data_IF_363496519588
#
_entry.id   IF_363496519588
#
_cell.length_a   1.000
_cell.length_b   1.000
_cell.length_c   1.000
_cell.angle_alpha   90.00
_cell.angle_beta   90.00
_cell.angle_gamma   90.00
#
_symmetry.space_group_name_H-M   'P 1'
#
loop_
_entity.id
_entity.type
_entity.pdbx_description
1 polymer ?
2 non-polymer ?
3 non-polymer ?
4 non-polymer ?
5 water ?
#
# COMPACT_ATOMS: atom_id res chain seq x y z
N UNK A 2 -17.80 0.02 -15.02
CA UNK A 2 -17.19 -0.21 -13.67
C UNK A 2 -16.04 0.78 -13.41
N UNK A 3 -16.18 1.60 -12.37
CA UNK A 3 -15.10 2.45 -11.90
C UNK A 3 -14.91 2.17 -10.41
N UNK A 4 -13.86 1.40 -10.10
CA UNK A 4 -13.65 0.88 -8.75
C UNK A 4 -13.46 1.97 -7.69
N UNK A 5 -14.16 1.79 -6.57
CA UNK A 5 -14.11 2.72 -5.45
C UNK A 5 -12.96 2.31 -4.53
N UNK A 6 -11.97 3.21 -4.42
CA UNK A 6 -10.79 3.00 -3.59
C UNK A 6 -10.88 3.80 -2.31
N UNK A 7 -10.61 3.14 -1.17
CA UNK A 7 -10.60 3.81 0.13
C UNK A 7 -9.27 3.51 0.80
N UNK A 8 -8.70 4.52 1.46
CA UNK A 8 -7.48 4.38 2.22
C UNK A 8 -7.84 4.68 3.67
N UNK A 9 -7.57 3.71 4.55
CA UNK A 9 -8.00 3.77 5.95
C UNK A 9 -6.78 3.77 6.84
N UNK A 10 -6.55 4.88 7.54
CA UNK A 10 -5.49 4.97 8.54
C UNK A 10 -6.00 4.51 9.89
N UNK A 11 -5.25 3.65 10.56
CA UNK A 11 -5.66 3.11 11.86
C UNK A 11 -4.56 3.36 12.86
N UNK A 12 -4.85 4.21 13.86
CA UNK A 12 -3.86 4.59 14.85
C UNK A 12 -2.98 5.73 14.38
N UNK A 13 -2.01 6.09 15.21
CA UNK A 13 -1.16 7.25 14.96
C UNK A 13 -0.39 7.23 13.64
N UNK A 14 0.43 6.20 13.44
CA UNK A 14 1.23 6.10 12.23
C UNK A 14 0.40 6.00 10.97
N UNK A 15 -0.68 5.23 11.05
CA UNK A 15 -1.58 5.09 9.90
C UNK A 15 -2.20 6.41 9.52
N UNK A 16 -2.65 7.15 10.53
CA UNK A 16 -3.23 8.47 10.27
C UNK A 16 -2.21 9.49 9.84
N UNK A 17 -0.97 9.36 10.30
CA UNK A 17 0.10 10.21 9.79
C UNK A 17 0.27 10.03 8.27
N UNK A 18 0.25 8.77 7.82
CA UNK A 18 0.35 8.48 6.40
C UNK A 18 -0.84 9.05 5.62
N UNK A 19 -2.05 8.86 6.15
CA UNK A 19 -3.26 9.44 5.54
C UNK A 19 -3.19 10.96 5.43
N UNK A 20 -2.78 11.62 6.51
CA UNK A 20 -2.69 13.08 6.54
C UNK A 20 -1.74 13.60 5.49
N UNK A 21 -0.58 12.94 5.38
CA UNK A 21 0.45 13.36 4.43
C UNK A 21 -0.04 13.12 2.99
N UNK A 22 -0.82 12.06 2.78
CA UNK A 22 -1.48 11.83 1.47
C UNK A 22 -2.55 12.85 1.10
N UNK A 23 -3.37 13.24 2.08
CA UNK A 23 -4.38 14.27 1.88
C UNK A 23 -3.72 15.61 1.52
N UNK A 24 -2.65 15.97 2.23
CA UNK A 24 -1.85 17.18 1.92
C UNK A 24 -1.26 17.15 0.51
N UNK A 25 -0.76 15.98 0.10
CA UNK A 25 -0.19 15.77 -1.24
C UNK A 25 -1.22 15.97 -2.37
N UNK A 26 -2.47 15.59 -2.09
CA UNK A 26 -3.56 15.68 -3.06
C UNK A 26 -3.71 14.36 -3.80
N UNK A 27 -4.88 13.72 -3.63
CA UNK A 27 -5.21 12.48 -4.32
C UNK A 27 -6.69 12.46 -4.69
N UNK A 28 -6.95 12.58 -6.00
CA UNK A 28 -8.32 12.59 -6.52
C UNK A 28 -8.89 11.18 -6.65
N UNK A 29 -10.21 11.07 -6.53
CA UNK A 29 -10.96 9.81 -6.67
C UNK A 29 -10.51 8.70 -5.70
N UNK A 30 -10.06 9.08 -4.51
CA UNK A 30 -9.79 8.13 -3.44
C UNK A 30 -10.44 8.71 -2.19
N UNK A 31 -11.14 7.86 -1.43
CA UNK A 31 -11.74 8.28 -0.16
C UNK A 31 -10.80 7.96 0.98
N UNK A 32 -10.58 8.92 1.88
CA UNK A 32 -9.76 8.72 3.07
C UNK A 32 -10.61 8.59 4.32
N UNK A 33 -10.26 7.59 5.14
CA UNK A 33 -10.93 7.32 6.41
C UNK A 33 -9.87 7.29 7.50
N UNK A 34 -10.10 8.05 8.57
CA UNK A 34 -9.21 8.11 9.72
C UNK A 34 -9.87 7.40 10.89
N UNK A 35 -9.20 6.40 11.44
CA UNK A 35 -9.69 5.65 12.59
C UNK A 35 -8.70 5.76 13.74
N UNK A 36 -9.16 6.16 14.91
CA UNK A 36 -8.30 6.22 16.08
C UNK A 36 -9.13 6.13 17.34
N UNK A 37 -8.50 5.66 18.41
CA UNK A 37 -9.04 5.76 19.77
C UNK A 37 -8.88 7.19 20.31
N UNK A 38 -7.76 7.80 19.97
CA UNK A 38 -7.36 9.12 20.44
C UNK A 38 -8.23 10.20 19.76
N UNK A 39 -9.21 10.75 20.47
CA UNK A 39 -10.06 11.79 19.93
C UNK A 39 -9.37 13.11 19.62
N UNK A 40 -8.37 13.48 20.42
CA UNK A 40 -7.59 14.72 20.18
C UNK A 40 -6.88 14.64 18.84
N UNK A 41 -6.19 13.53 18.59
CA UNK A 41 -5.48 13.34 17.33
C UNK A 41 -6.46 13.30 16.17
N UNK A 42 -7.57 12.61 16.37
CA UNK A 42 -8.56 12.44 15.33
C UNK A 42 -9.20 13.78 14.94
N UNK A 43 -9.44 14.64 15.93
CA UNK A 43 -9.95 16.00 15.69
C UNK A 43 -9.07 16.81 14.71
N UNK A 44 -7.76 16.60 14.76
CA UNK A 44 -6.81 17.31 13.91
C UNK A 44 -6.70 16.79 12.48
N UNK A 45 -7.14 15.56 12.22
CA UNK A 45 -7.21 15.01 10.87
C UNK A 45 -8.13 15.85 9.96
N UNK A 46 -7.75 15.96 8.69
CA UNK A 46 -8.60 16.57 7.67
C UNK A 46 -9.27 15.52 6.77
N UNK A 47 -9.24 14.25 7.18
CA UNK A 47 -9.99 13.21 6.48
C UNK A 47 -11.48 13.52 6.57
N UNK A 48 -12.19 13.35 5.46
CA UNK A 48 -13.63 13.63 5.40
C UNK A 48 -14.50 12.56 6.08
N UNK A 49 -13.87 11.44 6.46
CA UNK A 49 -14.54 10.38 7.22
C UNK A 49 -13.65 10.03 8.41
N UNK A 50 -14.15 10.27 9.62
CA UNK A 50 -13.41 10.05 10.85
C UNK A 50 -14.21 9.17 11.78
N UNK A 51 -13.58 8.13 12.30
CA UNK A 51 -14.23 7.19 13.20
C UNK A 51 -13.43 7.11 14.49
N UNK A 52 -14.00 7.64 15.56
CA UNK A 52 -13.41 7.51 16.88
C UNK A 52 -13.90 6.19 17.43
N UNK A 53 -12.96 5.28 17.68
CA UNK A 53 -13.31 3.95 18.14
C UNK A 53 -13.05 3.79 19.63
N UNK A 54 -13.88 2.98 20.28
CA UNK A 54 -13.64 2.63 21.67
C UNK A 54 -13.84 3.74 22.70
N UNK A 55 -14.73 4.70 22.44
CA UNK A 55 -14.96 5.79 23.41
C UNK A 55 -15.33 5.28 24.81
N UNK A 56 -16.20 4.28 24.88
CA UNK A 56 -16.59 3.71 26.19
C UNK A 56 -15.41 3.06 26.92
N UNK A 57 -14.49 2.51 26.14
CA UNK A 57 -13.34 1.82 26.70
C UNK A 57 -12.24 2.78 27.14
N UNK A 58 -11.85 3.72 26.27
CA UNK A 58 -10.66 4.57 26.49
C UNK A 58 -10.98 5.98 26.98
N UNK A 59 -12.26 6.35 26.99
CA UNK A 59 -12.70 7.71 27.31
C UNK A 59 -12.14 8.77 26.35
N UNK A 60 -11.84 8.39 25.10
CA UNK A 60 -11.28 9.29 24.11
C UNK A 60 -9.76 9.40 24.09
N UNK A 61 -9.09 8.67 24.97
CA UNK A 61 -7.63 8.57 24.93
C UNK A 61 -7.23 7.48 23.93
N UNK A 62 -5.94 7.45 23.63
CA UNK A 62 -5.36 6.36 22.89
C UNK A 62 -5.38 5.06 23.67
N UNK A 63 -4.79 4.04 23.07
CA UNK A 63 -4.79 2.69 23.64
C UNK A 63 -3.63 2.44 24.61
N UNK A 64 -2.78 3.45 24.82
CA UNK A 64 -1.64 3.30 25.73
C UNK A 64 -0.73 2.16 25.35
N UNK A 65 -0.55 1.95 24.04
CA UNK A 65 0.29 0.88 23.49
C UNK A 65 -0.20 -0.55 23.77
N UNK A 66 -1.46 -0.71 24.17
CA UNK A 66 -2.02 -2.01 24.49
C UNK A 66 -2.89 -2.52 23.32
N UNK A 67 -2.39 -3.55 22.58
CA UNK A 67 -3.20 -4.05 21.47
C UNK A 67 -4.58 -4.58 21.84
N UNK A 68 -4.74 -5.08 23.07
CA UNK A 68 -6.06 -5.57 23.50
C UNK A 68 -7.09 -4.43 23.48
N UNK A 69 -6.65 -3.25 23.91
CA UNK A 69 -7.51 -2.07 23.91
C UNK A 69 -7.86 -1.66 22.47
N UNK A 70 -6.88 -1.67 21.56
CA UNK A 70 -7.20 -1.40 20.16
C UNK A 70 -8.21 -2.35 19.56
N UNK A 71 -8.03 -3.64 19.84
CA UNK A 71 -8.92 -4.67 19.35
C UNK A 71 -10.34 -4.50 19.89
N UNK A 72 -10.47 -4.36 21.19
CA UNK A 72 -11.77 -4.19 21.82
C UNK A 72 -12.44 -2.86 21.42
N UNK A 73 -11.63 -1.83 21.18
CA UNK A 73 -12.15 -0.55 20.69
C UNK A 73 -12.78 -0.71 19.30
N UNK A 74 -12.08 -1.39 18.39
CA UNK A 74 -12.62 -1.63 17.06
C UNK A 74 -13.89 -2.48 17.12
N UNK A 75 -13.89 -3.48 18.01
CA UNK A 75 -15.07 -4.33 18.17
C UNK A 75 -16.25 -3.51 18.72
N UNK A 76 -15.99 -2.62 19.68
CA UNK A 76 -17.03 -1.71 20.22
C UNK A 76 -17.67 -0.89 19.09
N UNK A 77 -16.83 -0.42 18.16
CA UNK A 77 -17.26 0.47 17.09
C UNK A 77 -17.43 -0.22 15.72
N UNK A 78 -17.66 -1.53 15.72
CA UNK A 78 -17.74 -2.33 14.49
C UNK A 78 -18.74 -1.79 13.47
N UNK A 79 -19.93 -1.40 13.94
CA UNK A 79 -20.97 -0.91 13.02
C UNK A 79 -20.57 0.40 12.34
N UNK A 80 -19.87 1.27 13.07
CA UNK A 80 -19.42 2.54 12.51
C UNK A 80 -18.31 2.32 11.45
N UNK A 81 -17.48 1.31 11.67
CA UNK A 81 -16.45 0.97 10.70
C UNK A 81 -17.10 0.41 9.42
N UNK A 82 -18.06 -0.49 9.59
CA UNK A 82 -18.80 -1.06 8.46
C UNK A 82 -19.44 0.05 7.62
N UNK A 83 -20.11 0.99 8.29
CA UNK A 83 -20.76 2.12 7.61
C UNK A 83 -19.77 2.94 6.75
N UNK A 84 -18.59 3.21 7.29
CA UNK A 84 -17.59 4.00 6.58
C UNK A 84 -17.03 3.31 5.33
N UNK A 85 -16.93 1.98 5.39
CA UNK A 85 -16.35 1.18 4.30
C UNK A 85 -17.36 0.93 3.18
N UNK A 86 -18.65 1.11 3.45
CA UNK A 86 -19.70 0.82 2.45
C UNK A 86 -19.37 1.33 1.07
N UNK A 87 -19.51 0.47 0.07
CA UNK A 87 -19.26 0.83 -1.31
C UNK A 87 -17.85 0.58 -1.80
N UNK A 88 -16.92 0.29 -0.89
CA UNK A 88 -15.51 0.09 -1.29
C UNK A 88 -15.34 -1.13 -2.18
N UNK A 89 -14.60 -0.96 -3.27
CA UNK A 89 -14.12 -2.08 -4.08
C UNK A 89 -12.70 -2.48 -3.71
N UNK A 90 -11.91 -1.54 -3.22
CA UNK A 90 -10.57 -1.81 -2.74
C UNK A 90 -10.31 -0.94 -1.53
N UNK A 91 -9.72 -1.53 -0.50
CA UNK A 91 -9.38 -0.83 0.73
C UNK A 91 -7.92 -1.07 1.02
N UNK A 92 -7.19 0.02 1.25
CA UNK A 92 -5.84 -0.01 1.78
C UNK A 92 -5.93 0.33 3.26
N UNK A 93 -5.49 -0.59 4.11
CA UNK A 93 -5.46 -0.36 5.55
C UNK A 93 -4.02 -0.07 5.91
N UNK A 94 -3.76 1.15 6.38
CA UNK A 94 -2.40 1.59 6.73
C UNK A 94 -2.28 1.83 8.22
N UNK A 95 -1.23 1.30 8.83
CA UNK A 95 -1.10 1.28 10.27
C UNK A 95 0.34 1.01 10.65
N UNK A 96 0.77 1.55 11.79
CA UNK A 96 2.06 1.21 12.36
C UNK A 96 1.91 0.08 13.34
N UNK A 97 2.50 -1.08 13.08
CA UNK A 97 2.40 -2.20 14.03
C UNK A 97 3.30 -1.97 15.22
N UNK A 98 2.87 -2.43 16.39
CA UNK A 98 3.67 -2.35 17.60
C UNK A 98 3.07 -1.53 18.71
N UNK A 99 2.20 -0.57 18.35
CA UNK A 99 1.41 0.20 19.32
C UNK A 99 0.17 -0.54 19.75
N UNK A 100 -0.82 0.20 20.21
CA UNK A 100 -2.06 -0.39 20.70
C UNK A 100 -3.18 -0.33 19.70
N UNK A 101 -3.44 0.86 19.18
CA UNK A 101 -4.58 1.05 18.30
C UNK A 101 -4.40 0.35 16.95
N UNK A 102 -3.29 0.63 16.28
CA UNK A 102 -2.99 -0.04 15.02
C UNK A 102 -2.92 -1.56 15.16
N UNK A 103 -2.08 -2.03 16.07
CA UNK A 103 -1.85 -3.45 16.24
C UNK A 103 -3.16 -4.21 16.47
N UNK A 104 -3.99 -3.67 17.36
CA UNK A 104 -5.24 -4.32 17.73
C UNK A 104 -6.39 -4.07 16.79
N UNK A 105 -6.55 -2.83 16.34
CA UNK A 105 -7.71 -2.45 15.52
C UNK A 105 -7.54 -2.71 14.04
N UNK A 106 -6.32 -2.57 13.50
CA UNK A 106 -6.17 -2.70 12.05
C UNK A 106 -6.61 -4.06 11.51
N UNK A 107 -6.30 -5.17 12.21
CA UNK A 107 -6.82 -6.46 11.73
C UNK A 107 -8.34 -6.59 11.76
N UNK A 108 -8.99 -5.94 12.73
CA UNK A 108 -10.45 -5.92 12.81
C UNK A 108 -11.03 -5.16 11.62
N UNK A 109 -10.47 -3.99 11.34
CA UNK A 109 -10.84 -3.17 10.19
C UNK A 109 -10.64 -3.94 8.88
N UNK A 110 -9.49 -4.59 8.73
CA UNK A 110 -9.21 -5.34 7.50
C UNK A 110 -10.22 -6.47 7.31
N UNK A 111 -10.56 -7.18 8.37
CA UNK A 111 -11.50 -8.29 8.26
C UNK A 111 -12.89 -7.80 7.86
N UNK A 112 -13.30 -6.66 8.41
CA UNK A 112 -14.58 -6.04 8.02
C UNK A 112 -14.57 -5.72 6.54
N UNK A 113 -13.51 -5.08 6.07
CA UNK A 113 -13.40 -4.74 4.64
C UNK A 113 -13.45 -6.01 3.76
N UNK A 114 -12.69 -7.04 4.14
CA UNK A 114 -12.61 -8.27 3.36
C UNK A 114 -13.99 -8.93 3.26
N UNK A 115 -14.69 -8.96 4.38
CA UNK A 115 -15.99 -9.59 4.44
C UNK A 115 -17.13 -8.80 3.79
N UNK A 116 -16.87 -7.53 3.42
CA UNK A 116 -17.74 -6.71 2.57
C UNK A 116 -17.41 -6.90 1.09
N UNK A 117 -16.40 -7.71 0.80
CA UNK A 117 -16.00 -8.03 -0.58
C UNK A 117 -14.95 -7.13 -1.19
N UNK A 118 -14.42 -6.16 -0.42
CA UNK A 118 -13.35 -5.29 -0.93
C UNK A 118 -12.04 -6.06 -1.03
N UNK A 119 -11.31 -5.78 -2.10
CA UNK A 119 -9.93 -6.21 -2.19
C UNK A 119 -9.17 -5.45 -1.10
N UNK A 120 -8.62 -6.18 -0.14
CA UNK A 120 -8.13 -5.57 1.10
C UNK A 120 -6.62 -5.72 1.20
N UNK A 121 -5.91 -4.59 1.12
CA UNK A 121 -4.46 -4.56 1.12
C UNK A 121 -3.99 -3.84 2.38
N UNK A 122 -3.17 -4.51 3.17
CA UNK A 122 -2.55 -3.90 4.34
C UNK A 122 -1.21 -3.30 3.95
N UNK A 123 -0.91 -2.10 4.46
CA UNK A 123 0.43 -1.51 4.29
C UNK A 123 0.84 -1.06 5.68
N UNK A 124 1.76 -1.79 6.30
CA UNK A 124 2.07 -1.56 7.70
C UNK A 124 3.55 -1.42 7.92
N UNK A 125 3.91 -0.69 8.97
CA UNK A 125 5.31 -0.64 9.41
C UNK A 125 5.57 -1.57 10.59
N UNK A 126 6.83 -2.01 10.70
CA UNK A 126 7.34 -2.61 11.94
C UNK A 126 8.18 -1.57 12.67
N UNK A 127 8.25 -1.65 14.01
CA UNK A 127 8.96 -0.62 14.75
C UNK A 127 10.47 -0.62 14.53
N UNK A 128 11.09 0.52 14.82
CA UNK A 128 12.54 0.58 14.83
C UNK A 128 13.04 -0.33 15.93
N UNK A 129 14.20 -0.91 15.72
CA UNK A 129 14.87 -1.69 16.76
C UNK A 129 15.10 -0.86 18.02
N UNK A 130 15.38 0.45 17.87
CA UNK A 130 15.58 1.30 19.05
C UNK A 130 14.34 1.41 19.96
N UNK A 131 13.16 1.06 19.45
CA UNK A 131 11.96 1.04 20.27
C UNK A 131 11.85 -0.16 21.21
N UNK A 132 12.70 -1.18 21.03
CA UNK A 132 12.82 -2.29 21.98
C UNK A 132 12.05 -3.55 21.65
N UNK A 133 12.33 -4.61 22.42
CA UNK A 133 11.83 -5.95 22.12
C UNK A 133 10.32 -6.09 22.26
N UNK A 134 9.71 -5.50 23.28
CA UNK A 134 8.26 -5.60 23.48
C UNK A 134 7.48 -5.02 22.29
N UNK A 135 7.90 -3.84 21.84
CA UNK A 135 7.33 -3.20 20.66
C UNK A 135 7.44 -4.14 19.45
N UNK A 136 8.63 -4.74 19.28
CA UNK A 136 8.85 -5.63 18.15
C UNK A 136 7.98 -6.89 18.25
N UNK A 137 7.86 -7.45 19.46
CA UNK A 137 7.03 -8.64 19.69
C UNK A 137 5.54 -8.33 19.45
N UNK A 138 5.05 -7.20 19.97
CA UNK A 138 3.67 -6.79 19.70
C UNK A 138 3.45 -6.60 18.21
N UNK A 139 4.43 -6.00 17.54
CA UNK A 139 4.31 -5.77 16.10
C UNK A 139 4.23 -7.07 15.34
N UNK A 140 5.02 -8.06 15.73
CA UNK A 140 5.00 -9.36 15.06
C UNK A 140 3.64 -10.02 15.17
N UNK A 141 3.01 -9.92 16.34
CA UNK A 141 1.66 -10.45 16.52
C UNK A 141 0.65 -9.69 15.65
N UNK A 142 0.83 -8.38 15.54
CA UNK A 142 0.02 -7.56 14.66
C UNK A 142 0.16 -7.94 13.20
N UNK A 143 1.40 -8.14 12.75
CA UNK A 143 1.64 -8.56 11.37
C UNK A 143 0.94 -9.89 11.10
N UNK A 144 1.05 -10.84 12.01
CA UNK A 144 0.40 -12.15 11.81
C UNK A 144 -1.12 -12.02 11.75
N UNK A 145 -1.70 -11.19 12.63
CA UNK A 145 -3.15 -10.92 12.60
C UNK A 145 -3.56 -10.22 11.30
N UNK A 146 -2.74 -9.28 10.85
CA UNK A 146 -2.99 -8.62 9.56
C UNK A 146 -2.97 -9.63 8.41
N UNK A 147 -1.95 -10.50 8.38
CA UNK A 147 -1.86 -11.51 7.30
C UNK A 147 -3.13 -12.33 7.19
N UNK A 148 -3.68 -12.72 8.34
CA UNK A 148 -4.91 -13.53 8.39
C UNK A 148 -6.13 -12.77 7.89
N UNK A 149 -6.12 -11.45 8.05
CA UNK A 149 -7.29 -10.61 7.75
C UNK A 149 -7.33 -9.99 6.35
N UNK A 150 -6.18 -9.81 5.72
CA UNK A 150 -6.10 -9.11 4.44
C UNK A 150 -6.01 -10.08 3.26
N UNK A 151 -6.23 -9.52 2.07
CA UNK A 151 -5.90 -10.21 0.83
C UNK A 151 -4.40 -10.23 0.59
N UNK A 152 -3.77 -9.08 0.74
CA UNK A 152 -2.34 -8.94 0.50
C UNK A 152 -1.73 -7.95 1.54
N UNK A 153 -0.51 -8.21 1.98
CA UNK A 153 0.16 -7.40 3.00
C UNK A 153 1.52 -6.91 2.53
N UNK A 154 1.75 -5.61 2.65
CA UNK A 154 3.04 -4.98 2.42
C UNK A 154 3.57 -4.53 3.77
N UNK A 155 4.75 -4.99 4.13
CA UNK A 155 5.38 -4.66 5.41
C UNK A 155 6.62 -3.83 5.15
N UNK A 156 6.70 -2.68 5.84
CA UNK A 156 7.81 -1.76 5.77
C UNK A 156 8.50 -1.76 7.14
N UNK A 157 9.64 -2.45 7.28
CA UNK A 157 10.36 -2.35 8.56
C UNK A 157 10.95 -0.94 8.70
N UNK A 158 10.59 -0.22 9.76
CA UNK A 158 11.14 1.11 9.93
C UNK A 158 12.66 1.14 9.98
N UNK A 159 13.29 0.05 10.44
CA UNK A 159 14.76 -0.03 10.41
C UNK A 159 15.32 0.19 9.02
N UNK A 160 14.56 -0.15 7.97
CA UNK A 160 15.03 0.09 6.61
C UNK A 160 15.23 1.57 6.30
N UNK A 161 14.51 2.46 6.99
CA UNK A 161 14.74 3.89 6.81
C UNK A 161 16.17 4.30 7.21
N UNK A 162 16.77 3.56 8.13
CA UNK A 162 18.15 3.84 8.55
C UNK A 162 19.17 3.51 7.44
N UNK A 163 18.74 2.78 6.42
CA UNK A 163 19.58 2.46 5.25
C UNK A 163 19.55 3.53 4.15
N UNK A 164 18.60 4.46 4.22
CA UNK A 164 18.38 5.45 3.15
C UNK A 164 18.61 6.89 3.58
N UNK A 165 19.05 7.10 4.82
CA UNK A 165 19.37 8.43 5.34
C UNK A 165 20.87 8.64 5.49
N UNK A 166 21.28 9.90 5.44
CA UNK A 166 22.61 10.25 5.96
C UNK A 166 22.42 10.69 7.40
N UNK A 167 23.50 11.09 8.06
CA UNK A 167 23.42 11.42 9.48
C UNK A 167 22.54 12.64 9.78
N UNK A 168 22.28 13.46 8.77
CA UNK A 168 21.48 14.68 8.92
C UNK A 168 20.08 14.64 8.32
N UNK A 169 19.71 13.60 7.57
CA UNK A 169 18.39 13.59 6.94
C UNK A 169 17.29 13.76 8.00
N UNK A 170 16.43 14.78 7.85
CA UNK A 170 15.37 14.94 8.84
C UNK A 170 14.50 13.70 9.01
N UNK A 171 14.11 13.41 10.26
CA UNK A 171 13.21 12.31 10.52
C UNK A 171 11.94 12.40 9.67
N UNK A 172 11.38 13.60 9.53
CA UNK A 172 10.15 13.75 8.77
C UNK A 172 10.35 13.43 7.28
N UNK A 173 11.53 13.74 6.75
CA UNK A 173 11.87 13.38 5.36
C UNK A 173 11.94 11.85 5.20
N UNK A 174 12.55 11.18 6.17
CA UNK A 174 12.58 9.72 6.18
C UNK A 174 11.17 9.15 6.24
N UNK A 175 10.33 9.70 7.11
CA UNK A 175 8.94 9.26 7.19
C UNK A 175 8.20 9.44 5.87
N UNK A 176 8.48 10.53 5.15
CA UNK A 176 7.85 10.74 3.85
C UNK A 176 8.20 9.63 2.86
N UNK A 177 9.44 9.12 2.93
CA UNK A 177 9.86 8.00 2.07
C UNK A 177 9.06 6.73 2.35
N UNK A 178 8.83 6.42 3.62
CA UNK A 178 7.98 5.27 3.96
C UNK A 178 6.54 5.49 3.50
N UNK A 179 6.02 6.71 3.66
CA UNK A 179 4.64 7.05 3.24
C UNK A 179 4.49 6.90 1.72
N UNK A 180 5.57 7.17 1.02
CA UNK A 180 5.58 7.10 -0.44
C UNK A 180 5.29 5.69 -0.96
N UNK A 181 5.60 4.67 -0.17
CA UNK A 181 5.29 3.28 -0.54
C UNK A 181 3.79 3.14 -0.77
N UNK A 182 3.01 3.55 0.22
CA UNK A 182 1.55 3.56 0.12
C UNK A 182 1.07 4.49 -0.99
N UNK A 183 1.58 5.71 -1.03
CA UNK A 183 1.07 6.68 -2.00
C UNK A 183 1.24 6.19 -3.43
N UNK A 184 2.43 5.69 -3.76
CA UNK A 184 2.69 5.21 -5.12
C UNK A 184 1.78 4.04 -5.48
N UNK A 185 1.54 3.15 -4.52
CA UNK A 185 0.64 2.02 -4.78
C UNK A 185 -0.79 2.45 -5.05
N UNK A 186 -1.29 3.36 -4.22
CA UNK A 186 -2.66 3.85 -4.36
C UNK A 186 -2.81 4.65 -5.66
N UNK A 187 -1.88 5.58 -5.91
CA UNK A 187 -1.88 6.34 -7.14
C UNK A 187 -1.80 5.43 -8.35
N UNK A 188 -0.96 4.41 -8.27
CA UNK A 188 -0.79 3.49 -9.38
C UNK A 188 -2.05 2.74 -9.73
N UNK A 189 -2.77 2.24 -8.74
CA UNK A 189 -4.04 1.54 -8.98
C UNK A 189 -5.06 2.50 -9.54
N UNK A 190 -5.13 3.70 -8.98
CA UNK A 190 -6.02 4.76 -9.49
C UNK A 190 -5.76 5.03 -10.97
N UNK A 191 -4.48 5.14 -11.33
CA UNK A 191 -4.09 5.38 -12.72
C UNK A 191 -4.48 4.22 -13.64
N UNK A 192 -4.25 3.01 -13.18
CA UNK A 192 -4.59 1.81 -13.95
C UNK A 192 -6.09 1.74 -14.25
N UNK A 193 -6.94 2.03 -13.26
CA UNK A 193 -8.39 1.98 -13.44
C UNK A 193 -8.91 3.09 -14.36
N UNK A 194 -8.24 4.25 -14.32
CA UNK A 194 -8.70 5.44 -15.03
C UNK A 194 -8.40 5.47 -16.53
N UNK A 195 -7.25 4.91 -16.91
CA UNK A 195 -6.64 5.09 -18.22
C UNK A 195 -6.77 3.80 -19.03
N UNK A 196 -7.11 3.93 -20.31
CA UNK A 196 -7.18 2.79 -21.23
C UNK A 196 -5.78 2.54 -21.80
N UNK A 197 -5.28 1.31 -21.63
CA UNK A 197 -3.96 0.96 -22.13
C UNK A 197 -4.02 0.31 -23.51
N UNK A 198 -2.91 0.40 -24.23
CA UNK A 198 -2.78 -0.29 -25.52
C UNK A 198 -2.92 -1.78 -25.32
N UNK A 199 -2.27 -2.30 -24.28
CA UNK A 199 -2.53 -3.63 -23.77
C UNK A 199 -3.10 -3.36 -22.38
N UNK A 200 -4.42 -3.43 -22.29
CA UNK A 200 -5.14 -2.88 -21.15
C UNK A 200 -5.15 -3.83 -19.96
N UNK A 201 -4.92 -3.27 -18.78
CA UNK A 201 -5.07 -3.96 -17.50
C UNK A 201 -6.21 -3.25 -16.78
N UNK A 202 -7.03 -4.02 -16.08
CA UNK A 202 -8.17 -3.44 -15.35
C UNK A 202 -8.24 -3.97 -13.93
N UNK A 203 -9.27 -3.58 -13.20
CA UNK A 203 -9.38 -3.94 -11.80
C UNK A 203 -9.48 -5.46 -11.58
N UNK A 204 -10.08 -6.18 -12.52
CA UNK A 204 -10.10 -7.64 -12.39
C UNK A 204 -8.70 -8.26 -12.42
N UNK A 205 -7.78 -7.66 -13.17
CA UNK A 205 -6.39 -8.10 -13.17
C UNK A 205 -5.71 -7.84 -11.83
N UNK A 206 -5.99 -6.69 -11.25
CA UNK A 206 -5.50 -6.35 -9.92
C UNK A 206 -6.01 -7.38 -8.92
N UNK A 207 -7.31 -7.69 -8.98
CA UNK A 207 -7.89 -8.69 -8.10
C UNK A 207 -7.24 -10.08 -8.28
N UNK A 208 -7.02 -10.50 -9.52
CA UNK A 208 -6.36 -11.79 -9.73
C UNK A 208 -5.00 -11.85 -9.06
N UNK A 209 -4.22 -10.80 -9.18
CA UNK A 209 -2.89 -10.78 -8.60
C UNK A 209 -2.87 -10.57 -7.08
N UNK A 210 -3.83 -9.83 -6.55
CA UNK A 210 -3.77 -9.43 -5.13
C UNK A 210 -4.74 -10.15 -4.20
N UNK A 211 -5.79 -10.80 -4.72
CA UNK A 211 -6.82 -11.40 -3.84
C UNK A 211 -6.30 -12.70 -3.21
N UNK A 212 -6.38 -12.82 -1.89
CA UNK A 212 -5.93 -14.00 -1.15
C UNK A 212 -4.51 -14.45 -1.51
N UNK A 213 -3.56 -13.52 -1.60
CA UNK A 213 -2.20 -13.81 -2.14
C UNK A 213 -0.97 -13.52 -1.24
N UNK A 214 -1.22 -13.34 0.06
CA UNK A 214 -0.16 -13.29 1.08
C UNK A 214 0.65 -12.01 1.12
N UNK A 215 1.98 -12.11 1.07
CA UNK A 215 2.83 -10.92 1.02
C UNK A 215 2.80 -10.32 -0.37
N UNK A 216 3.07 -9.03 -0.46
CA UNK A 216 3.17 -8.35 -1.75
C UNK A 216 4.29 -7.36 -1.78
N UNK A 217 4.77 -7.14 -2.99
CA UNK A 217 5.64 -6.04 -3.34
C UNK A 217 4.90 -5.19 -4.35
N UNK A 218 4.98 -3.88 -4.20
CA UNK A 218 4.55 -2.93 -5.22
C UNK A 218 5.74 -2.03 -5.51
N UNK A 219 5.99 -1.73 -6.78
CA UNK A 219 7.10 -0.86 -7.12
C UNK A 219 6.94 -0.14 -8.44
N UNK A 220 7.65 0.97 -8.55
CA UNK A 220 7.66 1.80 -9.74
C UNK A 220 9.09 2.27 -10.00
N UNK A 221 9.49 2.25 -11.26
CA UNK A 221 10.79 2.73 -11.68
C UNK A 221 10.67 3.56 -12.94
N UNK A 222 11.45 4.64 -12.99
CA UNK A 222 11.43 5.61 -14.09
C UNK A 222 12.86 5.78 -14.57
N UNK A 223 13.05 5.72 -15.88
CA UNK A 223 14.37 6.01 -16.46
C UNK A 223 14.26 6.55 -17.88
N UNK A 224 15.39 7.02 -18.38
CA UNK A 224 15.48 7.57 -19.74
C UNK A 224 16.84 7.25 -20.32
N UNK A 225 17.00 7.53 -21.61
CA UNK A 225 18.27 7.32 -22.30
C UNK A 225 18.61 5.87 -22.51
N UNK A 226 19.90 5.57 -22.56
CA UNK A 226 20.39 4.23 -22.84
C UNK A 226 20.04 3.26 -21.71
N UNK A 227 19.62 2.06 -22.10
CA UNK A 227 19.26 0.99 -21.18
C UNK A 227 18.09 1.36 -20.25
N UNK A 228 17.25 2.30 -20.68
CA UNK A 228 16.14 2.82 -19.85
C UNK A 228 15.18 1.73 -19.36
N UNK A 229 14.84 0.77 -20.21
CA UNK A 229 13.88 -0.27 -19.83
C UNK A 229 14.41 -1.16 -18.70
N UNK A 230 15.64 -1.63 -18.85
CA UNK A 230 16.29 -2.45 -17.84
C UNK A 230 16.45 -1.66 -16.53
N UNK A 231 16.90 -0.41 -16.63
CA UNK A 231 17.09 0.42 -15.44
C UNK A 231 15.76 0.67 -14.71
N UNK A 232 14.70 0.97 -15.46
CA UNK A 232 13.40 1.19 -14.85
C UNK A 232 12.85 -0.07 -14.20
N UNK A 233 13.01 -1.22 -14.87
CA UNK A 233 12.56 -2.50 -14.32
C UNK A 233 13.30 -2.86 -13.02
N UNK A 234 14.62 -2.68 -13.02
CA UNK A 234 15.43 -2.93 -11.83
C UNK A 234 15.00 -2.03 -10.66
N UNK A 235 14.72 -0.76 -10.95
CA UNK A 235 14.25 0.18 -9.92
C UNK A 235 12.88 -0.26 -9.37
N UNK A 236 12.00 -0.72 -10.26
CA UNK A 236 10.65 -1.14 -9.83
C UNK A 236 10.68 -2.34 -8.89
N UNK A 237 11.55 -3.30 -9.15
CA UNK A 237 11.59 -4.53 -8.32
C UNK A 237 12.49 -4.38 -7.09
N UNK A 238 13.26 -3.29 -7.04
CA UNK A 238 14.10 -2.98 -5.89
C UNK A 238 13.21 -2.74 -4.69
N UNK A 239 13.65 -3.21 -3.53
CA UNK A 239 12.80 -3.12 -2.35
C UNK A 239 13.59 -2.76 -1.12
N UNK A 240 14.27 -1.60 -1.15
CA UNK A 240 15.08 -1.20 0.03
C UNK A 240 14.26 -1.05 1.31
N UNK A 241 13.01 -0.60 1.18
CA UNK A 241 12.13 -0.41 2.32
C UNK A 241 11.17 -1.55 2.62
N UNK A 242 11.13 -2.58 1.78
CA UNK A 242 10.14 -3.62 1.94
C UNK A 242 10.77 -4.89 2.48
N UNK A 243 10.00 -5.54 3.32
CA UNK A 243 10.35 -6.83 3.88
C UNK A 243 10.36 -7.92 2.79
N UNK A 244 9.37 -7.88 1.90
CA UNK A 244 9.20 -8.88 0.84
C UNK A 244 9.93 -8.41 -0.42
N UNK A 245 10.87 -9.24 -0.88
CA UNK A 245 11.57 -8.98 -2.12
C UNK A 245 10.84 -9.65 -3.29
N UNK A 246 11.31 -9.33 -4.49
CA UNK A 246 10.81 -9.90 -5.74
C UNK A 246 11.05 -11.42 -5.88
N UNK A 247 12.08 -11.93 -5.22
CA UNK A 247 12.55 -13.31 -5.44
C UNK A 247 11.45 -14.34 -5.09
N UNK A 248 11.13 -15.20 -6.05
CA UNK A 248 10.12 -16.24 -5.86
C UNK A 248 8.66 -15.82 -5.97
N UNK A 249 8.40 -14.62 -6.50
CA UNK A 249 7.03 -14.19 -6.75
C UNK A 249 6.33 -15.15 -7.71
N UNK A 250 5.09 -15.55 -7.38
CA UNK A 250 4.29 -16.45 -8.24
C UNK A 250 3.22 -15.71 -9.04
N UNK A 251 2.93 -14.45 -8.70
CA UNK A 251 1.97 -13.62 -9.44
C UNK A 251 2.60 -12.26 -9.68
N UNK A 252 2.49 -11.74 -10.89
CA UNK A 252 3.01 -10.40 -11.20
C UNK A 252 2.05 -9.66 -12.09
N UNK A 253 1.70 -8.44 -11.72
CA UNK A 253 1.05 -7.51 -12.63
C UNK A 253 2.14 -6.53 -13.02
N UNK A 254 2.45 -6.43 -14.31
CA UNK A 254 3.51 -5.56 -14.78
C UNK A 254 2.97 -4.65 -15.85
N UNK A 255 3.28 -3.35 -15.76
CA UNK A 255 2.95 -2.42 -16.81
C UNK A 255 4.19 -1.64 -17.23
N UNK A 256 4.25 -1.33 -18.52
CA UNK A 256 5.24 -0.40 -19.05
C UNK A 256 4.52 0.76 -19.71
N UNK A 257 4.87 1.97 -19.29
CA UNK A 257 4.39 3.19 -19.92
C UNK A 257 5.57 3.85 -20.62
N UNK A 258 5.39 4.19 -21.89
CA UNK A 258 6.40 4.92 -22.65
C UNK A 258 5.77 5.85 -23.64
N UNK A 259 6.60 6.66 -24.28
CA UNK A 259 6.20 7.44 -25.43
C UNK A 259 6.08 6.56 -26.65
N UNK A 260 5.87 7.21 -27.80
CA UNK A 260 5.74 6.52 -29.08
C UNK A 260 7.00 5.73 -29.45
N UNK A 261 8.15 6.08 -28.85
CA UNK A 261 9.40 5.35 -29.07
C UNK A 261 9.50 4.00 -28.34
N UNK A 262 8.55 3.67 -27.45
CA UNK A 262 8.63 2.42 -26.70
C UNK A 262 8.76 1.24 -27.66
N UNK A 263 9.88 0.52 -27.56
CA UNK A 263 10.18 -0.57 -28.51
C UNK A 263 9.77 -1.94 -27.97
N UNK A 264 9.45 -2.86 -28.87
CA UNK A 264 9.18 -4.23 -28.47
C UNK A 264 10.39 -4.85 -27.78
N UNK A 265 11.57 -4.62 -28.34
CA UNK A 265 12.80 -5.17 -27.78
C UNK A 265 13.00 -4.75 -26.32
N UNK A 266 12.81 -3.47 -26.02
CA UNK A 266 13.04 -3.00 -24.66
C UNK A 266 11.92 -3.45 -23.71
N UNK A 267 10.70 -3.64 -24.22
CA UNK A 267 9.63 -4.21 -23.40
C UNK A 267 10.01 -5.64 -22.97
N UNK A 268 10.51 -6.43 -23.92
CA UNK A 268 11.03 -7.77 -23.57
C UNK A 268 12.16 -7.69 -22.54
N UNK A 269 13.09 -6.75 -22.73
CA UNK A 269 14.20 -6.58 -21.77
C UNK A 269 13.67 -6.38 -20.35
N UNK A 270 12.69 -5.49 -20.22
CA UNK A 270 12.13 -5.17 -18.91
C UNK A 270 11.40 -6.37 -18.31
N UNK A 271 10.56 -7.01 -19.12
CA UNK A 271 9.81 -8.17 -18.66
C UNK A 271 10.74 -9.31 -18.25
N UNK A 272 11.84 -9.49 -18.99
CA UNK A 272 12.83 -10.51 -18.67
C UNK A 272 13.51 -10.25 -17.32
N UNK A 273 13.80 -8.99 -17.02
CA UNK A 273 14.35 -8.62 -15.71
C UNK A 273 13.43 -9.13 -14.59
N UNK A 274 12.13 -8.91 -14.75
CA UNK A 274 11.14 -9.27 -13.74
C UNK A 274 10.99 -10.79 -13.67
N UNK A 275 10.86 -11.43 -14.84
CA UNK A 275 10.75 -12.89 -14.92
C UNK A 275 11.92 -13.64 -14.28
N UNK A 276 13.15 -13.24 -14.60
CA UNK A 276 14.36 -13.88 -14.08
C UNK A 276 14.32 -13.95 -12.55
N UNK A 277 13.75 -12.93 -11.93
CA UNK A 277 13.58 -12.87 -10.48
C UNK A 277 12.43 -13.74 -9.93
N UNK A 278 11.30 -13.72 -10.63
CA UNK A 278 10.07 -14.40 -10.18
C UNK A 278 10.09 -15.93 -10.39
N UNK A 279 9.10 -16.62 -9.80
CA UNK A 279 8.98 -18.08 -9.88
C UNK A 279 8.75 -18.56 -11.32
N UNK A 280 9.29 -19.75 -11.64
CA UNK A 280 9.19 -20.34 -12.98
C UNK A 280 7.75 -20.47 -13.50
N UNK A 281 6.79 -20.70 -12.60
CA UNK A 281 5.36 -20.85 -12.96
C UNK A 281 4.54 -19.60 -12.60
N UNK A 282 5.15 -18.41 -12.61
CA UNK A 282 4.52 -17.12 -12.30
C UNK A 282 3.32 -16.84 -13.22
N UNK A 283 2.23 -16.38 -12.68
CA UNK A 283 1.11 -15.85 -13.42
C UNK A 283 1.45 -14.37 -13.65
N UNK A 284 2.04 -14.04 -14.82
CA UNK A 284 2.35 -12.62 -15.19
C UNK A 284 1.26 -12.08 -16.08
N UNK A 285 0.72 -10.95 -15.69
CA UNK A 285 -0.26 -10.21 -16.45
C UNK A 285 0.44 -8.91 -16.86
N UNK A 286 0.72 -8.80 -18.16
CA UNK A 286 1.53 -7.73 -18.74
C UNK A 286 0.67 -6.69 -19.45
N UNK A 287 0.94 -5.42 -19.18
CA UNK A 287 0.24 -4.32 -19.84
C UNK A 287 1.20 -3.30 -20.41
N UNK A 288 0.69 -2.47 -21.31
CA UNK A 288 1.47 -1.39 -21.89
C UNK A 288 0.57 -0.20 -22.18
N UNK A 289 1.11 1.00 -21.96
CA UNK A 289 0.47 2.26 -22.24
C UNK A 289 1.44 3.09 -23.08
N UNK A 290 0.92 3.70 -24.15
CA UNK A 290 1.67 4.70 -24.90
C UNK A 290 1.11 6.05 -24.50
N UNK A 291 1.95 6.86 -23.86
CA UNK A 291 1.61 8.23 -23.50
C UNK A 291 2.44 9.13 -24.44
N UNK A 292 1.81 9.69 -25.49
CA UNK A 292 2.57 10.47 -26.47
C UNK A 292 3.16 11.79 -25.93
N UNK A 293 2.68 12.25 -24.77
CA UNK A 293 3.31 13.40 -24.07
C UNK A 293 4.72 13.09 -23.58
N UNK A 294 5.01 11.81 -23.32
CA UNK A 294 6.37 11.41 -22.93
C UNK A 294 7.30 11.49 -24.14
N UNK A 295 8.55 11.87 -23.88
CA UNK A 295 9.60 11.89 -24.89
C UNK A 295 10.45 10.64 -24.71
N UNK A 296 11.51 10.72 -23.90
CA UNK A 296 12.43 9.59 -23.72
C UNK A 296 12.25 8.89 -22.38
N UNK A 297 11.15 9.21 -21.63
CA UNK A 297 10.95 8.61 -20.31
C UNK A 297 10.30 7.23 -20.46
N UNK A 298 10.66 6.26 -19.68
CA UNK A 298 9.91 4.98 -19.57
C UNK A 298 9.57 4.75 -18.11
N UNK A 299 8.38 4.23 -17.84
CA UNK A 299 7.93 3.90 -16.48
C UNK A 299 7.56 2.42 -16.43
N UNK A 300 8.18 1.68 -15.53
CA UNK A 300 7.87 0.27 -15.30
C UNK A 300 7.28 0.15 -13.90
N UNK A 301 6.16 -0.56 -13.80
CA UNK A 301 5.51 -0.78 -12.52
C UNK A 301 5.25 -2.26 -12.33
N UNK A 302 5.36 -2.72 -11.08
CA UNK A 302 5.20 -4.13 -10.73
C UNK A 302 4.35 -4.28 -9.46
N UNK A 303 3.42 -5.22 -9.46
CA UNK A 303 2.79 -5.73 -8.24
C UNK A 303 3.14 -7.21 -8.27
N UNK A 304 3.85 -7.68 -7.25
CA UNK A 304 4.30 -9.08 -7.17
C UNK A 304 3.78 -9.74 -5.90
N UNK A 305 3.20 -10.93 -6.04
CA UNK A 305 2.59 -11.67 -4.95
C UNK A 305 2.90 -13.17 -5.08
N UNK A 306 2.46 -13.96 -4.09
CA UNK A 306 2.53 -15.42 -4.15
C UNK A 306 3.92 -15.94 -3.89
N UNK A 307 4.29 -16.00 -2.62
CA UNK A 307 5.64 -16.35 -2.20
C UNK A 307 5.67 -17.62 -1.36
#
# INVERSE_FOLDING_TARGET
GHMATLKVIGVGGGGNNAVNRMIDHGMNNVEFIAINTDGQALNLSKAESKIQIGEKLTRGLGAGANPEIGKKAAEESREQIEDAIQGADMVFVTSGMGGGTGTGAAPVVAKIAKEMGALTVGVVTRPFSFEGRKRQTQAAAGVEAMKAAVDTLIVIPNDRLLDIVDKSTPMMEAFKEADNVLRQGVQGISDLIAVSGEVNLDFADVKTIMSNQGSALMGIGVSSGENRAVEAAKKAISSPLLETSIVGAQGVLMNITGGESLSLFEAQEAADIVQDAADEDVNMIFGTVINPELQDEIVVTVIATGFD
#
